data_IF_260940268381
#
_entry.id   IF_260940268381
#
_cell.length_a   1.000
_cell.length_b   1.000
_cell.length_c   1.000
_cell.angle_alpha   90.00
_cell.angle_beta   90.00
_cell.angle_gamma   90.00
#
_symmetry.space_group_name_H-M   'P 1'
#
loop_
_entity.id
_entity.type
_entity.pdbx_description
1 polymer ?
#
# COMPACT_ATOMS: atom_id res chain seq x y z
N UNK A 1 -37.80 24.38 0.53
CA UNK A 1 -38.16 25.89 0.11
C UNK A 1 -38.11 26.32 -1.16
N UNK A 2 -38.92 26.32 -1.93
CA UNK A 2 -39.17 26.91 -3.49
C UNK A 2 -39.27 28.59 -3.02
N UNK A 3 -38.84 29.91 -4.19
CA UNK A 3 -39.16 31.21 -3.71
C UNK A 3 -39.64 31.37 -4.95
N UNK A 4 -40.88 31.20 -5.29
CA UNK A 4 -40.91 32.25 -6.86
C UNK A 4 -41.54 33.83 -6.57
N UNK A 5 -40.93 34.50 -7.79
CA UNK A 5 -40.79 35.52 -7.72
C UNK A 5 -41.33 36.03 -9.18
N UNK A 6 -42.43 37.14 -8.58
CA UNK A 6 -43.60 37.76 -9.48
C UNK A 6 -42.87 38.74 -10.66
N UNK A 7 -42.68 38.66 -11.53
CA UNK A 7 -43.74 40.21 -11.96
C UNK A 7 -43.91 40.18 -13.62
N UNK A 8 -45.04 40.39 -14.65
CA UNK A 8 -45.41 41.67 -14.13
C UNK A 8 -45.52 42.02 -15.77
N UNK A 9 -46.45 41.26 -16.47
CA UNK A 9 -46.60 41.75 -17.81
C UNK A 9 -46.73 43.30 -18.63
N UNK A 10 -45.67 44.23 -19.02
CA UNK A 10 -46.54 45.36 -19.72
C UNK A 10 -45.86 45.30 -21.03
N UNK A 11 -47.11 45.39 -21.91
CA UNK A 11 -47.27 45.46 -22.72
C UNK A 11 -46.53 46.51 -23.71
N UNK A 12 -45.65 46.50 -24.69
CA UNK A 12 -45.23 47.65 -25.71
C UNK A 12 -45.46 47.27 -26.87
N UNK A 13 -46.00 47.99 -27.51
CA UNK A 13 -46.70 48.05 -29.36
C UNK A 13 -45.31 47.87 -30.23
N UNK A 14 -46.08 47.18 -31.19
CA UNK A 14 -45.62 47.02 -32.36
C UNK A 14 -45.18 48.16 -33.39
N UNK A 15 -43.87 48.08 -33.52
CA UNK A 15 -43.15 48.52 -34.56
C UNK A 15 -42.22 46.94 -35.50
N UNK A 16 -42.61 46.58 -36.40
CA UNK A 16 -42.19 45.64 -37.32
C UNK A 16 -42.21 46.55 -37.93
N UNK A 17 -41.13 46.91 -39.47
CA UNK A 17 -40.23 46.23 -39.98
C UNK A 17 -38.99 46.81 -40.59
N UNK A 18 -38.00 46.34 -39.58
CA UNK A 18 -36.79 46.05 -40.14
C UNK A 18 -35.92 45.92 -39.20
N UNK A 19 -36.11 46.17 -37.94
CA UNK A 19 -35.33 46.03 -36.40
C UNK A 19 -35.15 43.87 -36.27
N UNK A 20 -36.21 43.62 -36.86
CA UNK A 20 -36.35 41.44 -36.46
C UNK A 20 -34.97 41.10 -36.93
N UNK A 21 -34.16 41.45 -38.29
CA UNK A 21 -32.86 40.72 -38.29
C UNK A 21 -31.67 40.76 -36.91
N UNK A 22 -31.43 42.15 -37.39
CA UNK A 22 -30.49 42.77 -36.10
C UNK A 22 -30.59 42.37 -34.93
N UNK A 23 -32.00 42.10 -34.56
CA UNK A 23 -32.41 41.53 -32.91
C UNK A 23 -32.08 39.79 -32.56
N UNK A 24 -32.75 39.45 -34.03
CA UNK A 24 -32.28 37.90 -33.88
C UNK A 24 -31.21 37.71 -33.97
N UNK A 25 -30.06 38.23 -34.69
CA UNK A 25 -28.57 37.59 -34.86
C UNK A 25 -28.17 37.99 -33.78
N UNK A 26 -28.13 39.66 -33.14
CA UNK A 26 -27.57 39.35 -31.95
C UNK A 26 -28.32 38.35 -30.38
N UNK A 27 -29.23 37.79 -30.58
CA UNK A 27 -29.85 36.57 -30.01
C UNK A 27 -29.42 35.26 -30.17
N UNK A 28 -28.57 35.34 -31.38
CA UNK A 28 -28.06 33.91 -32.21
C UNK A 28 -26.68 34.11 -31.81
N UNK A 29 -25.95 35.45 -31.51
CA UNK A 29 -24.88 35.50 -31.41
C UNK A 29 -24.80 35.38 -30.17
N UNK A 30 -25.59 36.03 -28.97
CA UNK A 30 -25.62 35.92 -27.21
C UNK A 30 -26.12 34.18 -26.88
N UNK A 31 -26.73 33.37 -27.99
CA UNK A 31 -27.08 31.75 -27.43
C UNK A 31 -25.62 31.40 -27.65
N UNK A 32 -25.42 31.43 -29.24
CA UNK A 32 -23.86 30.65 -29.10
C UNK A 32 -22.66 31.18 -28.67
N UNK A 33 -22.67 32.07 -28.15
CA UNK A 33 -21.25 32.82 -27.00
C UNK A 33 -21.73 32.40 -25.56
N UNK A 34 -22.91 31.78 -25.22
CA UNK A 34 -23.07 31.11 -24.14
C UNK A 34 -23.15 29.91 -24.30
N UNK A 35 -23.36 29.14 -25.31
CA UNK A 35 -23.23 27.25 -25.66
C UNK A 35 -21.41 26.96 -25.73
N UNK A 36 -20.27 27.98 -26.41
CA UNK A 36 -19.14 27.83 -26.31
C UNK A 36 -18.93 27.98 -24.92
N UNK A 37 -19.08 28.91 -23.97
CA UNK A 37 -18.41 28.84 -23.00
C UNK A 37 -19.03 27.71 -21.81
N UNK A 38 -20.40 27.25 -22.07
CA UNK A 38 -20.58 26.09 -21.35
C UNK A 38 -19.84 24.81 -22.20
N UNK A 39 -19.82 24.74 -23.09
CA UNK A 39 -18.74 23.67 -23.51
C UNK A 39 -16.92 23.79 -23.23
N UNK A 40 -16.74 25.17 -23.32
CA UNK A 40 -15.32 25.16 -23.15
C UNK A 40 -15.29 25.18 -21.24
N UNK A 41 -16.13 25.27 -20.28
CA UNK A 41 -16.48 24.81 -19.34
C UNK A 41 -16.55 23.20 -18.99
N UNK A 42 -17.35 22.77 -20.11
CA UNK A 42 -17.60 20.91 -19.52
C UNK A 42 -16.20 20.17 -20.19
N UNK A 43 -15.24 20.86 -21.45
CA UNK A 43 -14.06 20.27 -21.39
C UNK A 43 -13.49 20.71 -20.04
N UNK A 44 -13.04 21.70 -19.97
CA UNK A 44 -12.18 22.05 -18.92
C UNK A 44 -12.43 20.96 -17.26
N UNK A 45 -13.86 20.81 -17.24
CA UNK A 45 -14.31 19.75 -15.68
C UNK A 45 -13.73 18.16 -16.84
N UNK A 46 -13.83 17.90 -18.02
CA UNK A 46 -13.63 16.73 -18.22
C UNK A 46 -11.95 16.14 -18.68
N UNK A 47 -11.34 17.37 -18.49
CA UNK A 47 -9.94 17.15 -18.72
C UNK A 47 -9.60 17.19 -17.01
N UNK A 48 -10.33 17.75 -15.84
CA UNK A 48 -9.79 17.80 -14.84
C UNK A 48 -10.22 16.31 -14.49
N UNK A 49 -11.70 15.79 -14.83
CA UNK A 49 -11.51 14.19 -14.39
C UNK A 49 -10.63 13.40 -15.11
N UNK A 50 -9.91 13.52 -16.51
CA UNK A 50 -9.16 12.70 -16.55
C UNK A 50 -7.65 12.71 -15.87
N UNK A 51 -6.96 13.98 -15.30
CA UNK A 51 -5.82 14.03 -14.82
C UNK A 51 -6.01 13.82 -12.76
N UNK A 52 -7.31 13.31 -12.64
CA UNK A 52 -7.81 12.60 -11.32
C UNK A 52 -7.87 11.12 -11.43
N UNK A 53 -8.30 10.59 -12.75
CA UNK A 53 -7.95 8.79 -13.05
C UNK A 53 -6.44 9.29 -13.21
N UNK A 54 -5.48 10.17 -14.09
CA UNK A 54 -4.35 9.61 -14.28
C UNK A 54 -3.38 9.22 -12.42
N UNK A 55 -4.02 10.11 -11.99
CA UNK A 55 -3.28 10.78 -10.45
C UNK A 55 -3.70 9.31 -10.02
N UNK A 56 -4.89 8.68 -10.08
CA UNK A 56 -5.42 7.32 -9.25
C UNK A 56 -4.50 6.37 -10.22
N UNK A 57 -4.52 5.93 -11.02
CA UNK A 57 -3.41 5.10 -12.13
C UNK A 57 -1.87 5.29 -11.87
N UNK A 58 -1.60 6.12 -11.78
CA UNK A 58 -0.12 6.98 -11.43
C UNK A 58 0.55 6.43 -9.88
N UNK A 59 -0.50 5.98 -8.89
CA UNK A 59 -0.02 5.94 -7.29
C UNK A 59 0.34 4.35 -7.42
N UNK A 60 1.49 4.29 -6.75
CA UNK A 60 2.17 3.05 -6.50
C UNK A 60 2.49 2.65 -5.14
N UNK A 61 2.29 1.33 -4.57
CA UNK A 61 2.27 0.94 -3.15
C UNK A 61 3.51 1.08 -2.98
N UNK A 62 3.71 1.88 -1.45
CA UNK A 62 4.71 1.98 -0.47
C UNK A 62 5.38 0.66 -0.02
N UNK A 63 6.77 0.08 0.28
CA UNK A 63 7.31 -0.73 0.91
C UNK A 63 6.68 -0.89 2.62
N UNK A 64 6.24 0.04 2.80
CA UNK A 64 6.24 0.19 4.66
C UNK A 64 4.31 -0.19 4.79
N UNK A 65 3.42 0.18 3.28
CA UNK A 65 2.25 0.53 3.39
C UNK A 65 1.87 -1.14 3.25
N UNK A 66 0.37 -1.17 4.05
CA UNK A 66 -0.15 -2.66 4.13
C UNK A 66 -1.34 -2.37 2.56
N UNK A 67 -1.86 -3.14 1.88
CA UNK A 67 -2.65 -3.47 0.96
C UNK A 67 -3.82 -3.00 1.56
N UNK A 68 -4.58 -2.54 2.23
CA UNK A 68 -5.51 -1.85 3.06
C UNK A 68 -5.39 -0.52 2.89
N UNK A 69 -3.95 -0.59 3.19
CA UNK A 69 -3.95 1.57 3.44
C UNK A 69 -3.57 2.02 1.97
N UNK A 70 -3.00 0.77 1.41
CA UNK A 70 -2.64 1.35 -0.11
C UNK A 70 -4.30 1.32 -0.68
N UNK A 71 -5.22 0.63 -0.45
CA UNK A 71 -6.39 0.96 -1.35
C UNK A 71 -7.01 2.58 -0.41
N UNK A 72 -6.81 2.98 0.75
CA UNK A 72 -7.46 4.27 1.08
C UNK A 72 -7.00 5.27 0.32
N UNK A 73 -5.70 5.02 0.14
CA UNK A 73 -4.65 5.77 -0.55
C UNK A 73 -5.09 6.07 -2.01
N UNK A 74 -5.56 5.43 -2.49
CA UNK A 74 -6.08 5.01 -3.97
C UNK A 74 -7.37 5.79 -3.72
N UNK A 75 -8.56 5.86 -3.14
CA UNK A 75 -9.68 6.23 -2.90
C UNK A 75 -8.89 8.20 -2.74
N UNK A 76 -8.32 7.93 -1.66
CA UNK A 76 -7.49 9.93 -1.18
C UNK A 76 -7.50 9.99 -2.66
N UNK A 77 -6.19 9.32 -3.35
CA UNK A 77 -6.44 10.58 -4.68
C UNK A 77 -7.46 10.42 -5.94
N UNK A 78 -8.40 9.64 -5.50
CA UNK A 78 -9.65 10.05 -6.40
C UNK A 78 -10.95 11.33 -6.02
N UNK A 79 -10.66 11.64 -4.62
CA UNK A 79 -11.60 12.13 -3.85
C UNK A 79 -11.82 13.40 -4.70
N UNK A 80 -11.08 13.96 -5.23
CA UNK A 80 -11.79 15.15 -6.00
C UNK A 80 -12.52 15.15 -6.95
N UNK A 81 -13.12 13.95 -7.55
CA UNK A 81 -13.62 13.55 -8.74
C UNK A 81 -14.67 12.21 -8.57
N UNK A 82 -15.72 12.19 -8.77
CA UNK A 82 -16.28 10.58 -9.08
C UNK A 82 -15.60 9.56 -10.58
N UNK A 83 -14.79 8.92 -9.79
CA UNK A 83 -13.93 7.83 -10.61
C UNK A 83 -14.57 6.84 -10.41
N UNK A 84 -14.87 5.84 -12.11
CA UNK A 84 -15.44 4.91 -11.94
C UNK A 84 -14.55 3.55 -11.42
N UNK A 85 -15.45 2.53 -10.46
CA UNK A 85 -14.78 1.46 -9.68
C UNK A 85 -13.33 1.04 -10.50
N UNK A 86 -13.71 0.41 -11.91
CA UNK A 86 -12.92 -0.05 -12.42
C UNK A 86 -11.74 0.24 -12.40
N UNK A 87 -11.61 1.66 -12.48
CA UNK A 87 -9.94 2.63 -12.49
C UNK A 87 -9.24 2.32 -11.24
N UNK A 88 -10.16 1.81 -10.36
CA UNK A 88 -9.15 2.27 -9.01
C UNK A 88 -8.88 0.01 -9.36
N UNK A 89 -9.41 -0.36 -9.30
CA UNK A 89 -9.08 -1.93 -9.36
C UNK A 89 -7.92 -2.05 -10.21
N UNK A 90 -7.47 -1.74 -11.59
CA UNK A 90 -6.72 -0.93 -12.38
C UNK A 90 -5.61 -0.69 -11.74
N UNK A 91 -5.61 0.28 -10.97
CA UNK A 91 -4.20 1.09 -10.41
C UNK A 91 -4.16 0.33 -9.54
N UNK A 92 -4.84 -0.54 -8.65
CA UNK A 92 -4.65 -1.48 -7.26
C UNK A 92 -3.50 -1.97 -8.00
N UNK A 93 -3.93 -3.29 -9.04
CA UNK A 93 -3.01 -4.01 -9.51
C UNK A 93 -1.85 -3.54 -9.95
N UNK A 94 -2.16 -2.40 -10.68
CA UNK A 94 -0.69 -2.34 -11.51
C UNK A 94 0.14 -1.38 -10.52
N UNK A 95 -0.22 -1.28 -9.12
CA UNK A 95 0.71 -0.10 -8.32
C UNK A 95 1.14 -1.38 -7.22
N UNK A 96 0.51 -2.45 -7.19
CA UNK A 96 1.40 -3.66 -6.04
C UNK A 96 2.89 -3.88 -6.32
N UNK A 97 3.31 -3.89 -7.39
CA UNK A 97 5.07 -3.50 -7.52
C UNK A 97 5.47 -4.98 -7.43
N UNK A 98 4.82 -6.50 -7.35
CA UNK A 98 5.14 -7.63 -7.08
C UNK A 98 4.30 -8.30 -8.47
N UNK A 99 4.95 -8.66 -9.49
CA UNK A 99 4.95 -9.13 -10.50
C UNK A 99 4.09 -10.53 -10.50
N UNK A 100 4.50 -11.15 -9.71
CA UNK A 100 3.49 -12.43 -9.37
C UNK A 100 1.99 -12.52 -8.70
N UNK A 101 2.25 -11.12 -8.06
CA UNK A 101 0.95 -11.04 -7.44
C UNK A 101 -0.03 -10.65 -8.38
N UNK A 102 0.66 -9.69 -9.12
CA UNK A 102 0.00 -8.68 -10.25
C UNK A 102 -0.95 -9.59 -11.47
N UNK A 103 -0.11 -10.64 -12.17
CA UNK A 103 -0.61 -11.80 -12.40
C UNK A 103 -1.92 -12.56 -11.83
N UNK A 104 -1.73 -12.93 -10.37
CA UNK A 104 -2.56 -13.77 -9.85
C UNK A 104 -4.21 -12.91 -9.53
N UNK A 105 -4.05 -11.66 -9.29
CA UNK A 105 -4.99 -10.95 -9.17
C UNK A 105 -5.27 -10.77 -10.75
N UNK A 106 -4.43 -10.06 -11.58
CA UNK A 106 -5.85 -10.33 -13.12
C UNK A 106 -6.25 -11.16 -13.47
N UNK A 107 -5.54 -12.88 -13.26
CA UNK A 107 -6.72 -13.80 -13.25
C UNK A 107 -7.68 -14.47 -12.42
N UNK A 108 -7.72 -13.84 -11.09
CA UNK A 108 -9.11 -13.59 -10.11
C UNK A 108 -10.20 -12.72 -10.45
N UNK A 109 -10.28 -11.33 -11.29
CA UNK A 109 -10.72 -10.48 -11.75
C UNK A 109 -11.27 -10.19 -10.80
N UNK A 110 -11.28 -9.38 -9.80
CA UNK A 110 -12.02 -8.69 -8.47
C UNK A 110 -12.79 -7.82 -9.17
N UNK A 111 -14.12 -7.99 -8.61
CA UNK A 111 -15.16 -7.00 -9.10
C UNK A 111 -14.62 -5.32 -8.36
N UNK A 112 -14.03 -5.40 -7.23
CA UNK A 112 -14.15 -4.02 -6.59
C UNK A 112 -12.58 -4.27 -5.81
N UNK A 113 -12.29 -2.75 -5.88
CA UNK A 113 -11.58 -2.33 -5.10
C UNK A 113 -11.12 -2.91 -4.03
N UNK A 114 -12.29 -3.14 -3.23
CA UNK A 114 -12.34 -3.80 -1.11
C UNK A 114 -11.86 -5.35 -1.68
N UNK A 115 -12.33 -5.62 -2.92
CA UNK A 115 -12.12 -7.40 -3.00
C UNK A 115 -10.88 -7.46 -3.83
N UNK A 116 -10.41 -6.67 -4.36
CA UNK A 116 -8.78 -6.63 -5.23
C UNK A 116 -7.90 -6.30 -3.73
N UNK A 117 -8.36 -5.72 -2.80
CA UNK A 117 -7.35 -5.71 -1.22
C UNK A 117 -7.38 -7.17 -0.60
N UNK A 118 -8.63 -7.69 -0.49
CA UNK A 118 -9.07 -8.98 0.22
C UNK A 118 -7.72 -10.17 -0.47
N UNK A 119 -8.35 -10.24 -1.87
CA UNK A 119 -7.54 -11.02 -2.97
C UNK A 119 -6.07 -11.46 -2.28
N UNK A 120 -5.37 -9.85 -2.58
CA UNK A 120 -3.58 -9.44 -2.73
C UNK A 120 -3.23 -10.25 -0.88
N UNK A 121 -4.28 -9.63 -0.14
CA UNK A 121 -3.72 -10.47 1.04
C UNK A 121 -3.76 -12.44 1.17
N UNK A 122 -4.77 -12.61 0.94
CA UNK A 122 -5.33 -14.11 0.51
C UNK A 122 -4.04 -14.52 -0.09
N UNK A 123 -3.57 -14.01 -1.61
CA UNK A 123 -2.75 -14.82 -2.33
C UNK A 123 -1.15 -14.28 -1.93
N UNK A 124 -1.14 -13.36 -1.52
CA UNK A 124 0.36 -12.90 -0.62
C UNK A 124 0.79 -13.75 0.75
N UNK A 125 -0.45 -14.46 1.40
CA UNK A 125 -0.33 -14.95 2.98
C UNK A 125 0.12 -13.36 3.82
N UNK A 126 -0.08 -11.94 3.60
CA UNK A 126 0.76 -11.15 4.14
C UNK A 126 -0.39 -10.17 3.68
N UNK A 127 -0.04 -8.85 4.39
CA UNK A 127 -0.77 -7.35 4.43
C UNK A 127 -0.14 -6.86 3.76
N UNK A 128 0.88 -7.29 3.18
CA UNK A 128 1.86 -6.56 2.22
C UNK A 128 3.00 -5.79 2.60
N UNK A 129 2.91 -5.16 3.74
CA UNK A 129 4.04 -4.39 4.23
C UNK A 129 5.30 -4.89 4.42
N UNK A 130 6.43 -4.22 3.95
CA UNK A 130 7.26 -5.34 4.53
C UNK A 130 8.34 -4.48 5.41
N UNK A 131 9.34 -5.58 6.19
CA UNK A 131 9.81 -5.21 7.40
C UNK A 131 10.00 -3.55 7.82
N UNK A 132 9.53 -2.53 8.12
CA UNK A 132 10.02 -1.36 8.68
C UNK A 132 11.56 -1.87 8.98
N UNK A 133 12.61 -1.36 8.36
CA UNK A 133 13.77 -1.20 8.74
C UNK A 133 14.65 -0.74 10.26
N UNK A 134 13.38 -0.59 10.65
CA UNK A 134 13.48 -0.58 12.36
C UNK A 134 13.43 -1.62 12.74
N UNK A 135 12.30 -2.55 12.45
CA UNK A 135 12.26 -3.63 13.49
C UNK A 135 12.96 -4.68 12.61
N UNK A 136 13.48 -4.84 11.97
CA UNK A 136 14.85 -5.74 11.39
C UNK A 136 16.46 -5.88 12.80
N UNK A 137 15.87 -4.74 13.84
CA UNK A 137 17.19 -4.35 14.40
C UNK A 137 16.55 -5.47 15.51
N UNK A 138 15.81 -5.23 15.59
CA UNK A 138 14.70 -6.05 17.66
C UNK A 138 14.87 -7.87 17.15
N UNK A 139 14.97 -8.02 15.94
CA UNK A 139 14.96 -9.61 15.70
C UNK A 139 16.08 -10.41 15.39
N UNK A 140 17.25 -9.33 15.83
CA UNK A 140 18.80 -10.47 16.22
C UNK A 140 18.83 -11.34 17.02
N UNK A 141 18.16 -12.51 16.61
CA UNK A 141 18.66 -13.91 18.31
C UNK A 141 19.54 -13.19 18.90
N UNK A 142 18.99 -13.47 20.43
CA UNK A 142 20.06 -13.81 21.30
C UNK A 142 21.05 -14.86 20.96
N UNK A 143 21.45 -15.25 19.99
CA UNK A 143 22.22 -16.46 19.61
C UNK A 143 23.56 -16.26 18.71
N UNK A 144 23.98 -15.05 18.45
CA UNK A 144 24.80 -14.45 17.93
C UNK A 144 26.14 -14.05 18.41
N UNK A 145 26.33 -14.43 19.99
CA UNK A 145 27.74 -14.47 20.58
C UNK A 145 28.08 -15.61 20.81
N UNK A 146 29.36 -16.25 19.76
CA UNK A 146 30.46 -16.61 19.36
C UNK A 146 31.06 -17.31 18.24
N UNK A 147 31.89 -16.14 17.43
CA UNK A 147 32.29 -16.43 16.48
C UNK A 147 33.58 -15.34 16.49
N UNK A 148 34.36 -15.08 17.45
CA UNK A 148 35.31 -14.63 17.60
C UNK A 148 36.61 -15.73 18.06
N UNK A 149 37.52 -16.03 16.96
CA UNK A 149 38.80 -17.07 16.80
C UNK A 149 39.73 -16.67 18.46
N UNK A 150 39.06 -17.84 19.35
CA UNK A 150 40.74 -17.48 20.50
C UNK A 150 40.71 -18.83 20.79
N UNK A 151 42.28 -19.24 20.46
CA UNK A 151 42.76 -20.63 20.91
C UNK A 151 42.00 -21.55 21.59
N UNK A 152 42.00 -22.76 21.12
CA UNK A 152 41.35 -23.80 22.07
C UNK A 152 42.56 -24.18 24.16
N UNK A 153 41.87 -23.17 24.66
CA UNK A 153 42.18 -23.58 26.15
C UNK A 153 42.70 -25.21 26.13
N UNK A 154 44.04 -25.30 26.17
CA UNK A 154 44.17 -26.42 26.75
C UNK A 154 43.73 -26.89 28.22
N UNK A 155 42.78 -27.34 28.02
CA UNK A 155 42.73 -28.33 29.67
C UNK A 155 44.16 -29.14 30.33
N UNK A 156 45.02 -28.93 30.48
CA UNK A 156 45.58 -30.04 30.99
C UNK A 156 45.31 -31.29 30.91
N UNK A 157 46.03 -31.83 30.02
CA UNK A 157 45.60 -33.42 29.84
C UNK A 157 45.95 -33.50 31.38
N UNK A 158 45.27 -34.39 31.82
CA UNK A 158 45.00 -34.61 33.56
C UNK A 158 45.76 -36.21 33.43
N UNK A 159 47.22 -35.87 32.79
CA UNK A 159 48.23 -36.82 32.45
C UNK A 159 48.82 -37.51 33.62
N UNK A 160 47.91 -37.45 34.99
CA UNK A 160 48.78 -38.11 36.15
C UNK A 160 47.82 -39.18 36.12
N UNK A 161 48.34 -40.67 35.62
CA UNK A 161 47.68 -41.86 35.52
C UNK A 161 47.60 -42.19 37.54
N UNK A 162 47.34 -40.99 38.62
CA UNK A 162 47.15 -41.30 39.59
C UNK A 162 45.72 -41.30 39.78
N UNK A 163 45.73 -42.15 40.89
CA UNK A 163 43.63 -42.63 41.49
C UNK A 163 43.35 -41.36 42.13
N UNK A 164 42.28 -41.05 41.94
CA UNK A 164 41.16 -39.68 41.86
C UNK A 164 41.21 -40.02 43.75
N UNK A 165 40.85 -41.24 43.96
CA UNK A 165 40.65 -41.15 45.44
C UNK A 165 41.80 -41.35 46.47
N UNK A 166 43.34 -42.25 45.92
CA UNK A 166 44.21 -41.84 47.19
C UNK A 166 45.07 -40.84 46.72
N UNK A 167 45.37 -40.48 45.23
CA UNK A 167 46.09 -39.78 44.87
C UNK A 167 47.52 -40.53 43.99
N UNK A 168 47.78 -42.15 44.07
CA UNK A 168 48.49 -43.15 44.19
C UNK A 168 48.62 -43.10 42.73
N UNK A 169 49.71 -43.26 42.10
CA UNK A 169 49.82 -43.97 40.46
C UNK A 169 50.00 -45.51 40.34
N UNK A 170 49.23 -45.77 39.25
CA UNK A 170 49.46 -47.18 38.99
C UNK A 170 47.73 -47.77 38.68
N UNK A 171 46.69 -46.81 39.20
CA UNK A 171 45.57 -48.05 39.00
C UNK A 171 44.55 -46.30 39.06
N UNK A 172 43.34 -46.53 38.58
CA UNK A 172 42.25 -45.50 38.28
C UNK A 172 41.59 -45.68 39.57
N UNK A 173 40.41 -44.30 39.89
CA UNK A 173 39.40 -44.73 41.42
C UNK A 173 38.55 -45.30 41.41
N UNK A 174 38.44 -46.39 40.39
CA UNK A 174 37.78 -47.10 40.19
C UNK A 174 38.22 -49.12 40.82
N UNK A 175 39.63 -48.54 40.76
CA UNK A 175 40.20 -50.05 40.97
C UNK A 175 41.22 -49.86 42.26
N UNK A 176 40.42 -48.79 43.14
CA UNK A 176 41.18 -48.18 44.23
C UNK A 176 40.85 -49.00 45.38
N UNK A 177 42.11 -49.71 46.04
CA UNK A 177 41.70 -50.59 47.06
C UNK A 177 40.79 -49.87 48.22
N UNK A 178 41.73 -48.31 48.53
CA UNK A 178 41.27 -47.93 49.87
C UNK A 178 39.13 -47.39 49.30
N UNK A 179 38.87 -47.80 48.25
CA UNK A 179 37.47 -47.29 48.16
C UNK A 179 36.44 -48.37 49.08
N UNK A 180 36.81 -48.97 49.33
CA UNK A 180 36.01 -50.28 50.10
C UNK A 180 36.11 -50.57 52.00
N UNK A 181 37.56 -50.17 51.79
CA UNK A 181 37.93 -50.34 53.76
C UNK A 181 36.86 -49.13 54.17
N UNK A 182 35.92 -49.33 54.73
CA UNK A 182 34.95 -49.38 55.82
C UNK A 182 35.37 -49.81 57.07
N UNK A 183 35.79 -48.70 58.24
CA UNK A 183 36.37 -49.09 59.33
C UNK A 183 35.01 -49.80 59.87
#
# INVERSE_FOLDING_TARGET
>A
MRLEGRHGCVKATRQEEAAGEATAELKRESFSACSELTDQRRREEELLAAFAVARVLARRKLPHETFMEYKKALRRAGDSYVIPEPYYVVAFINGVGCEHLTHLLRESKPEDLDAAAKEAILLQRSDGAGPSLLTEQRKRPRAAARRGHEQPRKRPRRDSGSCFVCHQFGHFARECPERWDDP
#
